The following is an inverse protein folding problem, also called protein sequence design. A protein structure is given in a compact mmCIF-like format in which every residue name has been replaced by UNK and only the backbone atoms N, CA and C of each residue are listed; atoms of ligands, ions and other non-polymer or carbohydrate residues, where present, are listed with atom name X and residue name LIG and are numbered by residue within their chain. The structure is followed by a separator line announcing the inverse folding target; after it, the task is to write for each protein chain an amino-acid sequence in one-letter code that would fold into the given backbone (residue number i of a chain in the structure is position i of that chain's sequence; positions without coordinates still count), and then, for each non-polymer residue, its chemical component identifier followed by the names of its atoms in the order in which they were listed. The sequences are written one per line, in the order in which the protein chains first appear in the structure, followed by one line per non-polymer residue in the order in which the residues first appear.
data_IF_402872019372
#
_entry.id   IF_402872019372
#
_cell.length_a   1.000
_cell.length_b   1.000
_cell.length_c   1.000
_cell.angle_alpha   90.00
_cell.angle_beta   90.00
_cell.angle_gamma   90.00
#
_symmetry.space_group_name_H-M   'P 1'
#
loop_
_entity.id
_entity.type
_entity.pdbx_description
1 polymer ?
#
# COMPACT_ATOMS: atom_id res chain seq x y z
N UNK A 1 -2.48 -2.74 5.43
CA UNK A 1 -3.47 -3.63 6.44
C UNK A 1 -4.65 -2.58 6.71
N UNK A 2 -5.08 -3.34 7.73
CA UNK A 2 -6.63 -2.50 8.10
C UNK A 2 -6.47 -1.26 9.01
N UNK A 3 -5.22 -1.30 9.05
CA UNK A 3 -4.93 0.60 10.09
C UNK A 3 -4.94 1.39 8.41
N UNK A 4 -4.23 1.01 7.71
CA UNK A 4 -4.08 2.29 6.53
C UNK A 4 -5.27 2.31 5.43
N UNK A 5 -6.16 1.34 5.52
CA UNK A 5 -7.36 1.06 4.90
C UNK A 5 -7.96 2.00 5.34
N UNK A 6 -8.38 2.18 6.88
CA UNK A 6 -8.68 2.93 7.40
C UNK A 6 -8.57 4.24 7.52
N UNK A 7 -7.42 4.55 7.39
CA UNK A 7 -6.98 5.90 7.16
C UNK A 7 -7.06 6.46 6.12
N UNK A 8 -6.86 5.75 5.21
CA UNK A 8 -7.51 6.31 3.22
C UNK A 8 -8.78 6.30 3.26
N UNK A 9 -9.34 5.36 3.74
CA UNK A 9 -11.26 5.77 4.08
C UNK A 9 -12.01 7.28 4.60
N UNK A 10 -10.82 7.87 5.92
CA UNK A 10 -10.94 8.88 6.58
C UNK A 10 -10.35 9.77 5.73
N UNK A 11 -9.38 9.79 5.20
CA UNK A 11 -8.71 10.77 3.83
C UNK A 11 -9.22 10.97 2.67
N UNK A 12 -10.44 10.04 2.15
CA UNK A 12 -11.46 10.12 0.77
C UNK A 12 -12.23 11.01 1.72
N UNK A 13 -12.87 11.06 2.55
CA UNK A 13 -13.90 11.75 3.46
C UNK A 13 -13.52 13.38 3.53
N UNK A 14 -12.21 13.55 4.43
CA UNK A 14 -11.28 15.07 4.25
C UNK A 14 -11.35 15.91 2.57
N UNK A 15 -10.90 14.59 1.67
CA UNK A 15 -10.76 15.20 0.26
C UNK A 15 -12.25 15.40 -0.36
N UNK A 16 -13.18 14.84 0.07
CA UNK A 16 -14.60 14.94 -0.91
C UNK A 16 -15.07 16.24 -0.12
N UNK A 17 -15.17 16.59 0.89
CA UNK A 17 -15.31 17.61 1.97
C UNK A 17 -14.36 18.92 1.33
N UNK A 18 -13.64 18.56 1.06
CA UNK A 18 -12.26 19.75 0.58
C UNK A 18 -13.06 19.89 -0.89
N UNK A 19 -13.35 19.37 -2.12
CA UNK A 19 -14.28 19.61 -2.92
C UNK A 19 -15.34 21.02 -3.08
N UNK A 20 -16.51 20.66 -1.91
CA UNK A 20 -17.50 21.86 -1.43
C UNK A 20 -16.82 23.04 -0.96
N UNK A 21 -15.43 22.88 -0.86
CA UNK A 21 -14.59 24.40 0.04
C UNK A 21 -13.47 24.73 -0.71
N UNK A 22 -13.83 25.57 -1.63
CA UNK A 22 -12.66 25.59 -2.30
C UNK A 22 -10.96 26.41 -1.90
N UNK A 23 -11.66 27.85 -0.86
CA UNK A 23 -10.42 28.16 -0.14
C UNK A 23 -9.91 27.23 1.13
N UNK A 24 -10.71 26.03 1.27
CA UNK A 24 -9.74 25.19 2.04
C UNK A 24 -9.19 24.27 0.95
N UNK A 25 -9.16 23.90 -0.12
CA UNK A 25 -8.38 23.53 -1.11
C UNK A 25 -7.28 24.32 -1.35
N UNK A 26 -7.22 25.19 -1.60
CA UNK A 26 -6.74 26.35 -2.01
C UNK A 26 -5.35 26.57 -0.40
N UNK A 27 -5.94 26.74 0.48
CA UNK A 27 -4.99 26.32 1.91
C UNK A 27 -3.74 25.96 1.65
N UNK A 28 -2.27 26.69 1.91
CA UNK A 28 -1.04 26.12 1.71
C UNK A 28 -0.80 24.82 2.72
N UNK A 29 -1.47 25.10 4.05
CA UNK A 29 -1.26 23.78 4.72
C UNK A 29 -2.25 22.11 4.18
N UNK A 30 -3.24 22.34 3.81
CA UNK A 30 -4.03 21.22 2.60
C UNK A 30 -3.06 20.77 1.95
N UNK A 31 -2.78 21.51 0.79
CA UNK A 31 -1.81 21.24 -0.01
C UNK A 31 -0.82 20.71 0.34
N UNK A 32 -0.17 21.17 1.82
CA UNK A 32 1.18 20.29 2.07
C UNK A 32 0.98 18.83 2.48
N UNK A 33 -0.58 18.77 3.26
CA UNK A 33 -0.91 17.37 3.87
C UNK A 33 -1.01 16.74 2.77
N UNK A 34 -1.59 16.85 1.28
CA UNK A 34 -1.84 16.49 0.53
C UNK A 34 -0.90 15.78 -0.33
N UNK A 35 0.67 16.67 -0.20
CA UNK A 35 1.86 15.74 -0.60
C UNK A 35 2.43 15.15 0.24
N UNK A 36 2.46 15.25 1.53
CA UNK A 36 2.80 14.07 2.42
C UNK A 36 2.33 13.14 2.42
N UNK A 37 0.76 12.75 2.27
CA UNK A 37 0.12 12.04 1.99
C UNK A 37 0.29 10.84 0.48
N UNK A 38 0.82 12.11 -0.16
CA UNK A 38 0.85 11.38 -1.69
C UNK A 38 2.45 10.32 -1.60
N UNK A 39 3.40 11.37 -0.89
CA UNK A 39 4.85 10.28 -0.53
C UNK A 39 4.97 9.51 0.54
N UNK A 40 3.69 9.84 1.54
CA UNK A 40 3.93 8.35 1.80
C UNK A 40 3.09 6.66 1.49
N UNK A 41 1.76 7.04 0.77
CA UNK A 41 1.44 6.22 -0.12
C UNK A 41 2.82 5.78 -1.40
N UNK A 42 3.46 6.37 -1.82
CA UNK A 42 4.24 5.99 -2.48
C UNK A 42 5.66 5.21 -1.80
N UNK A 43 5.99 5.49 -0.78
CA UNK A 43 6.76 4.50 0.51
C UNK A 43 6.38 3.43 0.86
N UNK A 44 4.67 3.35 0.99
CA UNK A 44 4.14 2.29 1.34
C UNK A 44 3.94 1.18 -0.10
N UNK A 45 3.76 1.87 -1.11
CA UNK A 45 3.92 0.58 -2.59
C UNK A 45 5.37 0.41 -2.81
N UNK A 46 6.21 1.03 -2.48
CA UNK A 46 7.65 0.51 -2.61
C UNK A 46 8.00 -0.26 -1.20
N UNK A 47 7.26 -0.49 -0.29
CA UNK A 47 7.39 -1.37 0.50
C UNK A 47 6.86 -2.83 0.36
N UNK A 48 5.65 -2.42 -0.08
CA UNK A 48 4.79 -4.00 -0.44
C UNK A 48 5.38 -4.33 -1.50
N UNK A 49 5.83 -3.81 -2.32
CA UNK A 49 6.54 -4.37 -3.64
C UNK A 49 7.83 -5.04 -2.81
N UNK A 50 9.21 -4.06 -2.53
CA UNK A 50 10.36 -5.19 -1.59
C UNK A 50 9.90 -6.12 -1.15
N UNK A 51 8.64 -5.97 -0.06
CA UNK A 51 8.23 -7.52 0.90
C UNK A 51 8.05 -8.76 -0.08
N UNK A 52 7.47 -8.28 -1.36
CA UNK A 52 6.38 -9.27 -2.12
C UNK A 52 8.13 -9.96 -2.83
N UNK A 53 9.04 -8.91 -3.44
CA UNK A 53 10.34 -9.55 -4.01
C UNK A 53 10.72 -10.34 -3.35
N UNK A 54 11.29 -10.05 -1.82
CA UNK A 54 11.65 -11.03 -0.71
C UNK A 54 11.38 -12.24 -0.83
N UNK A 55 9.69 -12.15 -0.80
CA UNK A 55 8.92 -13.63 -0.29
C UNK A 55 9.30 -14.42 -1.34
N UNK A 56 8.65 -13.60 -2.56
CA UNK A 56 9.10 -14.86 -3.81
C UNK A 56 10.49 -15.02 -4.03
N UNK A 57 11.28 -14.41 -4.02
CA UNK A 57 12.65 -14.82 -3.98
C UNK A 57 12.94 -15.94 -2.84
N UNK A 58 12.39 -15.58 -1.57
CA UNK A 58 12.52 -16.89 -0.85
C UNK A 58 11.76 -18.57 -1.41
N UNK A 59 10.47 -18.11 -1.99
CA UNK A 59 9.78 -19.30 -2.24
C UNK A 59 10.58 -19.88 -3.04
N UNK A 60 10.84 -19.19 -4.03
CA UNK A 60 11.40 -19.83 -5.59
C UNK A 60 13.15 -20.62 -4.84
N UNK A 61 13.59 -19.86 -3.78
CA UNK A 61 15.02 -20.95 -3.89
C UNK A 61 14.74 -22.17 -2.56
N UNK A 62 13.52 -21.91 -1.86
CA UNK A 62 13.41 -22.88 -0.72
C UNK A 62 12.99 -24.50 -1.62
N UNK A 63 12.69 -23.81 -3.16
CA UNK A 63 12.09 -25.43 -3.71
C UNK A 63 13.29 -25.78 -5.07
N UNK A 64 14.33 -25.06 -4.96
CA UNK A 64 15.31 -25.13 -5.75
C UNK A 64 16.55 -25.74 -5.23
N UNK A 65 17.64 -26.74 -6.45
CA UNK A 65 18.53 -27.40 -5.85
C UNK A 65 20.16 -26.60 -6.07
N UNK A 66 20.66 -26.60 -5.12
CA UNK A 66 21.14 -27.52 -4.00
C UNK A 66 20.40 -26.37 -2.37
N UNK A 67 19.30 -25.32 -2.79
CA UNK A 67 19.31 -24.85 -1.13
C UNK A 67 17.53 -25.44 -0.95
N UNK A 68 17.03 -25.92 -1.46
CA UNK A 68 16.42 -26.86 -0.82
C UNK A 68 16.38 -28.07 0.26
N UNK A 69 18.17 -28.22 0.37
CA UNK A 69 18.53 -29.48 1.25
C UNK A 69 18.72 -28.57 2.51
N UNK A 70 19.32 -27.83 2.76
CA UNK A 70 19.40 -26.40 3.13
C UNK A 70 18.35 -25.77 4.17
N UNK A 71 17.65 -25.21 2.79
CA UNK A 71 16.17 -24.71 3.56
C UNK A 71 15.56 -26.61 4.73
N UNK A 72 15.06 -27.59 4.00
CA UNK A 72 14.72 -28.35 4.97
C UNK A 72 15.27 -28.86 6.02
N UNK A 73 16.96 -28.54 6.10
CA UNK A 73 17.32 -28.81 7.47
C UNK A 73 17.34 -27.52 8.43
N UNK A 74 17.11 -26.30 8.06
CA UNK A 74 17.38 -25.00 8.79
C UNK A 74 15.74 -24.53 8.80
N UNK A 75 14.30 -25.22 8.91
CA UNK A 75 13.19 -25.16 8.35
C UNK A 75 12.88 -23.73 7.73
N UNK A 76 13.25 -23.89 6.83
CA UNK A 76 12.83 -22.37 5.76
C UNK A 76 11.39 -22.62 5.44
N UNK A 77 10.75 -22.15 4.91
CA UNK A 77 8.97 -22.60 4.86
C UNK A 77 8.58 -21.32 3.78
N UNK A 78 7.41 -21.81 3.04
CA UNK A 78 6.98 -20.45 1.68
C UNK A 78 6.59 -19.55 3.09
N UNK A 79 6.40 -18.34 2.13
CA UNK A 79 5.52 -17.14 2.73
C UNK A 79 4.80 -16.87 1.67
N UNK A 80 3.19 -16.49 1.82
CA UNK A 80 2.12 -15.87 1.49
C UNK A 80 3.14 -13.98 0.87
N UNK A 81 2.24 -13.73 -0.30
CA UNK A 81 2.79 -12.68 -0.61
C UNK A 81 1.34 -11.48 -0.29
N UNK A 82 2.01 -10.28 0.17
CA UNK A 82 1.35 -9.22 0.87
C UNK A 82 0.28 -8.52 -0.59
N UNK A 83 -0.59 -9.42 -0.20
CA UNK A 83 -1.69 -8.95 -1.11
C UNK A 83 -2.73 -8.13 -0.62
N UNK A 84 -3.25 -7.19 -1.53
CA UNK A 84 -4.28 -6.12 -1.43
C UNK A 84 -5.35 -6.32 -2.03
N UNK A 85 -6.65 -6.14 -2.04
CA UNK A 85 -7.65 -6.14 -2.69
C UNK A 85 -7.04 -5.18 -4.02
N UNK A 86 -7.99 -5.04 -5.18
CA UNK A 86 -7.89 -3.93 -6.23
C UNK A 86 -8.61 -2.67 -5.72
N UNK A 87 -9.62 -2.86 -4.93
CA UNK A 87 -10.28 -1.75 -4.21
C UNK A 87 -9.59 -0.96 -2.77
N UNK A 88 -8.27 -1.64 -2.38
CA UNK A 88 -7.12 -1.25 -1.70
C UNK A 88 -6.18 -0.72 -2.52
N UNK A 89 -6.24 -0.99 -3.71
CA UNK A 89 -4.92 -0.47 -5.05
C UNK A 89 -5.25 0.78 -5.99
N UNK A 90 -6.66 1.30 -5.70
CA UNK A 90 -7.24 2.15 -6.81
C UNK A 90 -6.66 3.45 -6.14
N UNK A 91 -6.14 4.18 -6.89
CA UNK A 91 -6.28 5.74 -6.35
C UNK A 91 -7.70 5.97 -5.35
N UNK A 92 -7.72 7.03 -4.49
CA UNK A 92 -9.36 7.11 -4.60
C UNK A 92 -9.62 8.59 -5.35
N UNK A 93 -10.65 7.79 -5.97
CA UNK A 93 -11.03 8.30 -7.23
C UNK A 93 -12.32 8.94 -6.55
N UNK A 94 -12.36 10.37 -6.11
CA UNK A 94 -12.65 11.38 -5.22
C UNK A 94 -14.35 11.89 -6.10
N UNK A 95 -14.69 11.69 -7.43
CA UNK A 95 -15.52 11.76 -7.92
C UNK A 95 -16.65 10.82 -8.23
N UNK A 96 -15.81 9.42 -7.88
CA UNK A 96 -16.75 8.35 -8.49
C UNK A 96 -17.76 8.17 -6.81
N UNK A 97 -17.19 8.58 -6.05
CA UNK A 97 -17.55 8.25 -4.66
C UNK A 97 -18.77 9.11 -3.83
N UNK A 98 -19.62 9.96 -4.75
CA UNK A 98 -20.46 10.89 -4.26
C UNK A 98 -21.02 11.87 -5.62
N UNK A 99 -21.15 10.77 -6.99
CA UNK A 99 -21.85 10.90 -7.87
C UNK A 99 -23.28 10.74 -7.70
#
# INVERSE_FOLDING_TARGET
GPAETQLRLGLGNLFAVAEDYPELKASESFQHLQSRISGLENTIADRREYYNEAVNNNNVRIEQFPDVLIARKFGFTARDLLEFSDEEKKDVDLKSLFG
#
